data_IF_790755693616
#
_entry.id   IF_790755693616
#
_cell.length_a   1.000
_cell.length_b   1.000
_cell.length_c   1.000
_cell.angle_alpha   90.00
_cell.angle_beta   90.00
_cell.angle_gamma   90.00
#
_symmetry.space_group_name_H-M   'P 1'
#
loop_
_entity.id
_entity.type
_entity.pdbx_description
1 polymer ?
#
# COMPACT_ATOMS: atom_id res chain seq x y z
N UNK A 1 -1.34 -1.46 -16.17
CA UNK A 1 -1.52 -2.83 -15.74
C UNK A 1 -0.50 -3.84 -15.18
N UNK A 2 1.34 -2.98 -15.51
CA UNK A 2 2.24 -3.80 -14.63
C UNK A 2 2.37 -2.99 -13.11
N UNK A 3 1.74 -2.23 -12.99
CA UNK A 3 2.16 -2.09 -11.21
C UNK A 3 1.02 -3.22 -9.77
N UNK A 4 0.42 -3.86 -10.69
CA UNK A 4 -0.46 -4.66 -9.93
C UNK A 4 -0.27 -6.30 -10.72
N UNK A 5 0.20 -6.32 -11.21
CA UNK A 5 0.85 -8.00 -11.70
C UNK A 5 2.42 -8.48 -10.74
N UNK A 6 2.90 -7.44 -9.93
CA UNK A 6 4.11 -7.86 -8.72
C UNK A 6 3.63 -7.38 -7.67
N UNK A 7 3.72 -8.39 -7.14
CA UNK A 7 3.47 -8.48 -5.22
C UNK A 7 4.07 -7.81 -4.69
N UNK A 8 3.42 -7.36 -3.67
CA UNK A 8 3.98 -5.77 -2.85
C UNK A 8 5.19 -6.40 -2.31
N UNK A 9 5.63 -7.68 -1.99
CA UNK A 9 7.14 -8.31 -1.64
C UNK A 9 8.10 -7.26 -2.43
N UNK A 10 8.20 -7.33 -3.59
CA UNK A 10 8.82 -7.05 -4.69
C UNK A 10 8.78 -5.45 -4.86
N UNK A 11 7.74 -4.87 -4.53
CA UNK A 11 7.54 -3.05 -4.48
C UNK A 11 8.54 -3.16 -3.04
N UNK A 12 8.32 -3.36 -1.64
CA UNK A 12 8.61 -3.51 -0.57
C UNK A 12 10.32 -3.66 -0.93
N UNK A 13 10.51 -4.50 -1.45
CA UNK A 13 12.21 -4.87 -1.77
C UNK A 13 12.88 -3.41 -2.38
N UNK A 14 12.09 -3.34 -3.61
CA UNK A 14 12.88 -2.02 -3.96
C UNK A 14 12.70 -1.00 -3.23
N UNK A 15 11.78 -0.31 -2.80
CA UNK A 15 12.11 0.60 -1.98
C UNK A 15 12.50 0.58 -0.63
N UNK A 16 13.03 -0.74 0.12
CA UNK A 16 14.04 -0.78 1.06
C UNK A 16 15.29 -0.66 0.30
N UNK A 17 15.72 -0.50 -1.05
CA UNK A 17 17.20 -0.69 -1.72
C UNK A 17 16.98 0.96 -1.83
N UNK A 18 16.03 2.11 -2.40
CA UNK A 18 15.98 3.04 -2.22
C UNK A 18 15.78 3.95 -0.97
N UNK A 19 14.86 3.57 0.04
CA UNK A 19 14.33 4.89 0.84
C UNK A 19 15.25 4.17 2.36
N UNK A 20 15.65 2.74 2.41
CA UNK A 20 16.02 2.18 3.54
C UNK A 20 15.00 2.15 4.38
N UNK A 21 15.42 1.40 5.87
CA UNK A 21 14.13 0.75 6.65
C UNK A 21 13.43 1.62 7.34
N UNK A 22 12.49 2.54 6.38
CA UNK A 22 11.53 3.65 6.60
C UNK A 22 10.11 3.54 6.85
N UNK A 23 9.29 3.87 7.94
CA UNK A 23 7.92 3.48 7.51
C UNK A 23 7.26 4.10 6.15
N UNK A 24 7.80 5.07 5.41
CA UNK A 24 7.79 5.38 4.06
C UNK A 24 7.65 4.49 2.95
N UNK A 25 8.66 3.32 3.35
CA UNK A 25 8.91 2.59 2.26
C UNK A 25 7.40 1.64 2.67
N UNK A 26 7.41 0.85 3.71
CA UNK A 26 6.40 0.09 3.94
C UNK A 26 4.58 0.59 3.44
N UNK A 27 4.69 2.04 3.35
CA UNK A 27 3.33 2.78 2.97
C UNK A 27 3.85 2.45 1.31
N UNK A 28 4.59 2.92 0.93
CA UNK A 28 4.67 2.52 -0.74
C UNK A 28 4.80 1.57 -1.28
N UNK A 29 5.08 0.34 -0.48
CA UNK A 29 4.85 -0.86 -1.17
C UNK A 29 3.66 -1.26 -1.07
N UNK A 30 2.80 -1.10 0.07
CA UNK A 30 1.27 -1.58 -0.30
C UNK A 30 0.91 -0.19 -1.06
N UNK A 31 0.33 1.07 -0.84
CA UNK A 31 0.16 1.95 -1.44
C UNK A 31 0.26 1.92 -2.97
N UNK A 32 1.09 1.08 -3.40
CA UNK A 32 1.63 1.72 -5.32
C UNK A 32 0.64 0.41 -5.82
N UNK A 33 0.76 -0.68 -5.52
CA UNK A 33 0.03 -2.22 -6.08
C UNK A 33 -1.07 -1.81 -5.87
N UNK A 34 -1.98 -1.36 -4.19
CA UNK A 34 -3.38 -1.43 -3.87
C UNK A 34 -3.60 0.11 -4.83
N UNK A 35 -3.37 1.31 -5.30
CA UNK A 35 -3.68 2.06 -5.98
C UNK A 35 -4.16 1.64 -7.38
N UNK A 36 -2.98 0.72 -8.03
CA UNK A 36 -3.62 0.62 -9.49
C UNK A 36 -4.46 -0.42 -9.24
N UNK A 37 -4.41 -1.67 -8.24
CA UNK A 37 -5.97 -2.57 -8.28
C UNK A 37 -7.18 -1.12 -8.33
N UNK A 38 -7.39 -0.51 -6.94
CA UNK A 38 -8.35 -0.10 -6.67
C UNK A 38 -8.91 0.95 -8.15
N UNK A 39 -7.67 1.68 -8.61
CA UNK A 39 -8.06 2.71 -9.82
C UNK A 39 -9.08 1.88 -10.83
N UNK A 40 -8.44 0.69 -10.96
CA UNK A 40 -9.05 -0.66 -12.08
C UNK A 40 -10.69 -0.44 -11.71
N UNK A 41 -10.76 -1.58 -10.91
CA UNK A 41 -11.66 -1.93 -9.70
C UNK A 41 -12.80 -0.49 -9.93
N UNK A 42 -12.63 0.70 -9.19
CA UNK A 42 -13.46 1.62 -9.17
C UNK A 42 -14.17 2.00 -10.67
N UNK A 43 -12.67 2.08 -11.85
CA UNK A 43 -13.23 2.27 -13.52
C UNK A 43 -14.38 1.27 -13.87
N UNK A 44 -14.30 0.16 -13.51
CA UNK A 44 -15.34 -0.98 -14.07
C UNK A 44 -16.03 -0.58 -13.27
N UNK A 45 -16.11 -0.76 -11.94
CA UNK A 45 -17.62 -0.51 -11.42
C UNK A 45 -18.44 0.85 -11.81
N UNK A 46 -17.70 1.91 -12.07
CA UNK A 46 -18.33 3.18 -12.55
C UNK A 46 -18.46 2.71 -14.53
N UNK A 47 -17.97 2.14 -15.42
CA UNK A 47 -18.59 1.26 -16.53
C UNK A 47 -19.32 0.80 -16.62
N UNK A 48 -19.62 -0.50 -15.87
CA UNK A 48 -21.02 -1.02 -15.77
C UNK A 48 -21.75 -1.10 -15.06
N UNK A 49 -21.92 0.14 -13.76
CA UNK A 49 -23.17 0.93 -13.46
C UNK A 49 -24.59 0.85 -14.40
N UNK A 50 -25.50 0.25 -14.35
CA UNK A 50 -26.66 0.79 -14.94
C UNK A 50 -26.85 2.31 -14.70
N UNK A 51 -26.90 3.14 -15.35
CA UNK A 51 -27.14 4.50 -14.46
C UNK A 51 -28.57 5.47 -14.75
N UNK A 52 -29.77 4.73 -14.95
CA UNK A 52 -30.84 5.26 -14.48
C UNK A 52 -31.10 6.83 -14.24
N UNK A 53 -30.19 7.51 -13.07
CA UNK A 53 -29.80 8.73 -13.54
C UNK A 53 -29.12 9.34 -14.05
N UNK A 54 -28.95 9.30 -14.93
CA UNK A 54 -28.17 9.55 -15.96
C UNK A 54 -28.94 10.09 -17.18
N UNK A 55 -30.16 9.14 -17.39
CA UNK A 55 -31.04 9.13 -18.66
C UNK A 55 -32.09 10.28 -18.00
N UNK A 56 -32.12 10.37 -17.12
CA UNK A 56 -33.13 11.76 -16.05
C UNK A 56 -32.54 13.32 -16.24
N UNK A 57 -31.23 13.18 -16.75
CA UNK A 57 -30.71 14.82 -16.29
C UNK A 57 -31.37 15.08 -17.60
N UNK A 58 -31.18 16.24 -17.79
CA UNK A 58 -31.40 17.39 -18.67
C UNK A 58 -30.57 17.86 -19.95
N UNK A 59 -31.06 17.77 -20.99
CA UNK A 59 -29.64 17.74 -22.30
C UNK A 59 -29.11 19.33 -22.15
N UNK A 60 -27.69 19.30 -22.09
CA UNK A 60 -26.77 20.15 -21.98
C UNK A 60 -26.27 20.59 -20.39
N UNK A 61 -26.81 19.43 -19.56
CA UNK A 61 -25.78 19.06 -18.16
C UNK A 61 -24.40 19.40 -18.51
N UNK A 62 -23.45 19.83 -18.04
CA UNK A 62 -21.67 19.35 -18.07
C UNK A 62 -21.22 17.42 -17.66
N UNK A 63 -20.36 17.33 -18.35
CA UNK A 63 -20.24 15.59 -17.91
C UNK A 63 -19.34 15.94 -16.53
N UNK A 64 -18.87 17.05 -15.57
CA UNK A 64 -18.81 16.90 -14.54
C UNK A 64 -19.62 16.88 -13.19
N UNK A 65 -20.69 17.36 -13.72
CA UNK A 65 -21.93 17.67 -13.32
C UNK A 65 -22.54 16.64 -13.07
N UNK A 66 -22.64 15.90 -14.16
CA UNK A 66 -23.22 14.45 -14.26
C UNK A 66 -22.74 12.91 -13.61
N UNK A 67 -21.63 13.26 -13.68
CA UNK A 67 -20.20 12.68 -12.96
C UNK A 67 -20.70 12.47 -11.17
N UNK A 68 -20.48 13.80 -10.87
CA UNK A 68 -20.59 13.88 -9.64
C UNK A 68 -22.09 13.43 -8.43
N UNK A 69 -23.22 14.16 -9.37
CA UNK A 69 -24.04 14.05 -9.10
C UNK A 69 -25.34 12.62 -9.16
N UNK A 70 -25.18 12.21 -10.63
CA UNK A 70 -25.72 11.13 -11.35
C UNK A 70 -24.82 9.38 -10.81
N UNK A 71 -23.64 9.87 -11.44
CA UNK A 71 -22.80 8.80 -11.47
C UNK A 71 -22.13 8.07 -10.38
N UNK A 72 -21.69 8.93 -9.47
CA UNK A 72 -20.82 9.00 -8.32
C UNK A 72 -21.73 8.48 -7.35
N UNK A 73 -23.01 8.92 -7.10
CA UNK A 73 -23.46 8.22 -5.77
C UNK A 73 -24.28 6.96 -6.48
N UNK A 74 -24.58 6.44 -7.07
CA UNK A 74 -25.35 5.39 -7.81
C UNK A 74 -24.01 3.90 -7.08
N UNK A 75 -22.62 4.23 -7.66
CA UNK A 75 -21.53 3.23 -7.49
C UNK A 75 -20.95 3.43 -6.07
N UNK A 76 -21.32 4.78 -5.07
CA UNK A 76 -20.69 4.93 -4.00
C UNK A 76 -20.55 3.68 -2.87
N UNK A 77 -22.08 2.81 -2.60
CA UNK A 77 -21.63 1.83 -1.71
C UNK A 77 -21.10 0.83 -2.23
N UNK A 78 -20.43 0.60 -3.45
CA UNK A 78 -19.59 -0.59 -4.01
C UNK A 78 -18.56 0.10 -3.66
N UNK A 79 -17.85 1.18 -4.27
CA UNK A 79 -16.49 1.67 -4.01
C UNK A 79 -16.32 1.48 -2.40
N UNK A 80 -17.12 1.99 -1.63
CA UNK A 80 -16.71 2.14 -0.28
C UNK A 80 -16.69 0.51 0.54
N UNK A 81 -17.54 -0.26 -0.13
CA UNK A 81 -17.48 -1.91 0.61
C UNK A 81 -16.06 -2.31 -0.17
N UNK A 82 -15.53 -2.46 -1.68
CA UNK A 82 -14.12 -2.31 -2.15
C UNK A 82 -13.61 -2.04 -1.39
N UNK A 83 -13.42 -0.78 -1.14
CA UNK A 83 -12.11 0.20 -0.29
C UNK A 83 -12.02 -0.26 0.71
N UNK A 84 -13.19 -0.57 1.76
CA UNK A 84 -12.90 -1.49 3.01
C UNK A 84 -12.39 -2.86 3.14
N UNK A 85 -12.89 -3.64 1.92
CA UNK A 85 -12.23 -5.04 1.98
C UNK A 85 -10.51 -4.77 1.30
N UNK A 86 -10.79 -3.95 0.70
CA UNK A 86 -8.53 -3.68 0.23
C UNK A 86 -8.03 -3.52 1.36
N UNK A 87 -8.60 -2.56 2.40
CA UNK A 87 -7.97 -1.83 3.54
C UNK A 87 -7.62 -2.73 4.29
N UNK A 88 -8.61 -3.82 4.93
CA UNK A 88 -8.84 -5.01 5.45
C UNK A 88 -7.36 -6.36 5.08
N UNK A 89 -7.35 -6.52 3.45
CA UNK A 89 -6.42 -6.86 2.82
C UNK A 89 -4.94 -5.97 3.03
N UNK A 90 -4.86 -5.25 2.85
CA UNK A 90 -3.90 -4.27 3.15
C UNK A 90 -2.97 -4.39 4.65
N UNK A 91 -4.02 -4.33 6.18
CA UNK A 91 -3.50 -4.56 6.84
C UNK A 91 -2.78 -6.30 6.97
N UNK A 92 -3.20 -6.92 6.62
CA UNK A 92 -2.23 -8.50 6.51
C UNK A 92 -1.65 -8.16 5.70
N UNK A 93 -1.08 -7.40 4.47
CA UNK A 93 -0.18 -6.90 3.62
C UNK A 93 1.35 -6.81 4.64
N UNK A 94 0.82 -5.59 5.42
CA UNK A 94 1.50 -4.96 6.37
C UNK A 94 2.00 -5.93 7.46
N UNK A 95 1.85 -7.00 7.49
CA UNK A 95 2.36 -7.83 8.82
C UNK A 95 3.48 -9.14 7.61
N UNK A 96 3.31 -9.16 6.24
CA UNK A 96 4.54 -9.84 5.38
C UNK A 96 5.08 -8.53 5.69
N UNK A 97 5.24 -7.82 5.68
CA UNK A 97 6.05 -6.90 5.38
C UNK A 97 7.36 -6.58 6.76
N UNK A 98 6.91 -7.38 7.54
CA UNK A 98 7.98 -7.18 8.64
C UNK A 98 8.88 -8.80 8.57
N UNK A 99 8.29 -9.63 8.18
CA UNK A 99 9.74 -10.44 7.26
C UNK A 99 10.69 -10.00 6.65
N UNK A 100 10.59 -8.79 6.01
CA UNK A 100 11.68 -7.93 5.55
C UNK A 100 12.52 -6.94 6.24
N UNK A 101 11.98 -6.90 7.43
CA UNK A 101 12.72 -5.76 8.78
C UNK A 101 12.17 -4.76 8.82
N UNK A 102 11.09 -4.58 8.23
CA UNK A 102 10.24 -3.37 8.55
C UNK A 102 9.64 -3.14 9.88
N UNK A 103 9.71 -2.53 10.59
CA UNK A 103 9.41 -2.10 12.05
C UNK A 103 7.85 -2.16 12.13
N UNK A 104 7.06 -3.68 12.39
CA UNK A 104 5.62 -3.32 11.85
C UNK A 104 5.19 -4.85 12.85
N UNK A 105 4.09 -5.27 13.34
CA UNK A 105 3.63 -6.21 13.85
C UNK A 105 4.52 -7.84 13.74
N UNK A 106 4.51 -8.13 12.15
CA UNK A 106 5.07 -8.95 11.65
C UNK A 106 6.43 -9.39 11.93
N UNK A 107 7.07 -8.02 11.84
CA UNK A 107 8.49 -8.12 12.56
C UNK A 107 8.97 -8.58 13.76
N UNK A 108 8.23 -7.90 14.97
CA UNK A 108 7.89 -8.48 16.06
C UNK A 108 7.48 -9.91 16.05
N UNK A 109 7.12 -11.05 15.29
CA UNK A 109 6.35 -12.19 14.99
C UNK A 109 7.43 -12.72 14.99
N UNK A 110 8.27 -12.47 13.89
CA UNK A 110 9.56 -13.27 13.14
C UNK A 110 10.94 -13.14 14.20
N UNK A 111 10.45 -12.61 14.95
CA UNK A 111 11.52 -12.16 15.66
C UNK A 111 10.96 -13.56 17.29
N UNK A 112 9.99 -13.31 17.73
CA UNK A 112 9.73 -13.76 18.53
C UNK A 112 10.03 -15.44 18.17
N UNK A 113 9.55 -16.07 17.03
CA UNK A 113 9.98 -16.85 16.39
C UNK A 113 10.95 -17.45 16.04
N UNK A 114 12.00 -17.03 15.74
CA UNK A 114 13.45 -16.74 14.98
C UNK A 114 14.03 -17.14 17.06
N UNK A 115 13.82 -16.83 17.47
CA UNK A 115 14.30 -16.45 18.86
C UNK A 115 13.93 -18.02 19.87
N UNK A 116 12.36 -18.43 19.65
CA UNK A 116 11.79 -19.69 20.24
C UNK A 116 10.91 -19.27 21.63
N UNK A 117 10.28 -18.29 21.37
CA UNK A 117 9.75 -17.62 22.23
C UNK A 117 8.12 -18.28 21.95
N UNK A 118 7.78 -18.98 21.77
CA UNK A 118 6.63 -19.67 21.15
C UNK A 118 5.09 -18.34 21.75
N UNK A 119 5.34 -18.37 23.46
CA UNK A 119 4.32 -17.70 24.33
C UNK A 119 4.02 -16.31 23.74
N UNK A 120 5.27 -15.35 23.50
CA UNK A 120 5.09 -14.53 23.05
C UNK A 120 4.90 -13.96 21.91
N UNK A 121 4.94 -15.15 20.25
CA UNK A 121 4.33 -15.26 19.58
C UNK A 121 2.94 -15.56 19.38
N UNK A 122 2.55 -16.16 20.17
CA UNK A 122 1.57 -16.84 20.60
C UNK A 122 0.40 -15.48 20.83
N UNK A 123 0.88 -14.69 21.95
CA UNK A 123 0.73 -13.03 22.49
C UNK A 123 0.75 -12.32 21.31
N UNK A 124 1.09 -12.48 20.27
CA UNK A 124 1.72 -10.90 19.04
C UNK A 124 0.71 -11.74 17.73
N UNK A 125 0.18 -13.09 17.91
CA UNK A 125 -0.93 -13.50 17.48
C UNK A 125 -2.31 -13.31 17.10
N UNK A 126 -2.54 -13.48 18.53
CA UNK A 126 -3.85 -13.05 19.16
C UNK A 126 -3.95 -11.51 18.75
N UNK A 127 -3.22 -10.88 19.54
CA UNK A 127 -3.26 -9.11 19.55
C UNK A 127 -3.89 -8.92 17.97
N UNK A 128 -2.63 -9.70 17.13
CA UNK A 128 -2.85 -8.84 15.53
C UNK A 128 -4.18 -9.73 14.82
N UNK A 129 -4.71 -10.69 15.48
CA UNK A 129 -6.16 -11.54 15.06
C UNK A 129 -7.15 -10.29 15.52
N UNK A 130 -6.95 -10.02 17.22
CA UNK A 130 -8.19 -8.56 17.75
C UNK A 130 -7.79 -7.72 16.83
N UNK A 131 -6.91 -7.06 16.22
CA UNK A 131 -6.90 -5.98 15.41
C UNK A 131 -7.64 -6.00 14.02
N UNK A 132 -7.25 -7.25 13.49
CA UNK A 132 -7.78 -7.67 12.54
C UNK A 132 -9.68 -7.58 12.68
N UNK A 133 -10.40 -8.46 13.72
CA UNK A 133 -11.29 -8.69 14.01
C UNK A 133 -12.15 -7.34 14.47
N UNK A 134 -11.59 -6.42 15.10
CA UNK A 134 -11.87 -4.94 15.46
C UNK A 134 -11.96 -4.20 14.54
N UNK A 135 -11.28 -4.55 12.84
CA UNK A 135 -10.99 -3.24 12.02
C UNK A 135 -12.13 -2.45 11.54
N UNK A 136 -13.38 -3.25 11.80
CA UNK A 136 -14.72 -2.63 11.58
C UNK A 136 -15.43 -1.39 12.25
N UNK A 137 -14.96 -2.03 13.61
CA UNK A 137 -15.19 -0.68 14.63
C UNK A 137 -13.79 0.83 14.23
N UNK A 138 -13.03 0.64 14.10
CA UNK A 138 -11.80 1.54 13.59
C UNK A 138 -12.24 1.92 12.21
N UNK A 139 -12.50 1.49 11.03
CA UNK A 139 -12.70 2.42 9.91
C UNK A 139 -14.11 3.09 9.50
N UNK A 140 -14.76 3.97 10.84
CA UNK A 140 -15.76 4.50 10.55
C UNK A 140 -15.16 5.90 10.06
N UNK A 141 -15.69 6.18 8.84
CA UNK A 141 -15.35 7.44 8.21
C UNK A 141 -15.24 8.62 8.82
N UNK A 142 -15.56 9.07 9.91
CA UNK A 142 -14.99 10.44 11.05
C UNK A 142 -13.56 9.52 11.10
N UNK A 143 -12.85 8.65 11.73
CA UNK A 143 -11.79 8.25 12.43
C UNK A 143 -10.68 8.44 10.70
N UNK A 144 -11.55 7.65 9.46
CA UNK A 144 -10.40 7.41 8.61
C UNK A 144 -9.93 9.16 8.27
N UNK A 145 -10.48 9.99 7.81
CA UNK A 145 -10.51 11.48 8.14
C UNK A 145 -9.03 11.76 9.06
N UNK A 146 -9.31 11.44 10.54
CA UNK A 146 -8.59 11.64 12.11
C UNK A 146 -7.21 10.97 11.17
N UNK A 147 -7.10 9.54 11.11
CA UNK A 147 -6.22 8.70 10.26
C UNK A 147 -5.24 9.36 9.34
N UNK A 148 -6.15 9.59 7.93
CA UNK A 148 -5.31 10.73 7.18
C UNK A 148 -4.53 11.72 7.34
N UNK A 149 -4.93 12.32 8.63
CA UNK A 149 -4.47 13.36 9.33
C UNK A 149 -3.24 13.49 9.90
N UNK A 150 -3.20 12.35 10.51
CA UNK A 150 -2.29 12.02 11.40
C UNK A 150 -1.04 11.03 10.53
N UNK A 151 -1.26 10.71 9.80
CA UNK A 151 -0.36 10.15 8.98
C UNK A 151 0.91 10.78 8.12
N UNK A 152 0.94 12.40 8.12
CA UNK A 152 2.31 12.71 7.61
C UNK A 152 3.05 12.80 8.59
N UNK A 153 2.28 13.10 10.11
CA UNK A 153 3.10 13.43 11.39
C UNK A 153 3.67 11.70 11.64
N UNK A 154 3.56 10.69 11.46
CA UNK A 154 3.80 9.61 11.64
C UNK A 154 4.94 8.95 10.66
N UNK A 155 4.62 9.74 9.66
CA UNK A 155 5.69 9.86 8.68
C UNK A 155 6.69 10.42 8.44
N UNK A 156 6.97 11.63 9.19
CA UNK A 156 7.91 13.02 9.07
C UNK A 156 8.81 11.99 10.58
N UNK A 157 8.58 11.50 11.14
CA UNK A 157 9.60 11.08 12.38
C UNK A 157 10.11 9.85 12.12
N UNK A 158 10.46 9.20 10.80
CA UNK A 158 11.01 7.90 9.90
C UNK A 158 12.11 8.39 9.10
N UNK A 159 12.86 8.40 9.52
CA UNK A 159 14.25 8.35 9.01
C UNK A 159 14.47 9.32 7.75
N UNK A 160 16.04 10.13 7.90
CA UNK A 160 15.92 10.73 6.36
C UNK A 160 16.32 9.93 5.12
N UNK A 161 15.42 10.49 4.54
CA UNK A 161 15.84 9.60 3.10
C UNK A 161 16.55 10.51 2.26
N UNK A 162 17.66 9.63 1.86
CA UNK A 162 19.16 9.89 1.71
C UNK A 162 18.63 9.56 -0.22
N UNK A 163 18.85 10.72 -0.73
CA UNK A 163 18.25 11.32 -1.85
C UNK A 163 19.87 10.18 -2.86
N UNK A 164 20.73 10.73 -1.85
CA UNK A 164 22.00 9.41 -2.46
C UNK A 164 21.56 8.22 -3.01
N UNK A 165 21.19 7.44 -1.83
CA UNK A 165 20.29 5.81 -2.22
C UNK A 165 19.55 5.69 -3.43
N UNK A 166 18.67 7.14 -3.70
CA UNK A 166 17.98 6.70 -4.94
C UNK A 166 19.13 7.00 -6.18
N UNK A 167 19.66 7.58 -6.44
CA UNK A 167 20.73 8.04 -7.08
C UNK A 167 22.08 6.59 -7.09
N UNK A 168 22.17 5.97 -6.51
CA UNK A 168 22.60 4.73 -6.30
C UNK A 168 21.73 3.67 -6.71
N UNK A 169 20.70 3.37 -6.55
CA UNK A 169 19.87 2.60 -6.75
C UNK A 169 19.20 2.60 -8.37
N UNK A 170 19.33 3.76 -9.04
CA UNK A 170 18.68 4.12 -10.29
C UNK A 170 20.15 3.89 -11.04
N UNK A 171 21.19 4.38 -11.19
CA UNK A 171 22.90 4.38 -11.68
C UNK A 171 23.67 2.82 -11.89
N UNK A 172 23.37 2.12 -10.48
CA UNK A 172 24.21 1.09 -10.11
C UNK A 172 23.12 0.24 -9.70
N UNK A 173 22.48 0.03 -9.24
CA UNK A 173 21.79 -1.46 -8.61
C UNK A 173 20.94 -1.79 -9.16
N UNK A 174 20.04 -1.04 -10.24
CA UNK A 174 19.64 -1.64 -11.14
C UNK A 174 19.95 -2.07 -12.74
N UNK A 175 21.43 -1.76 -12.59
CA UNK A 175 21.77 -2.19 -13.77
C UNK A 175 22.37 -3.69 -13.78
N UNK A 176 22.26 -4.66 -14.50
CA UNK A 176 22.52 -6.03 -14.05
C UNK A 176 24.38 -6.53 -14.55
N UNK A 177 24.76 -7.03 -13.43
CA UNK A 177 26.05 -6.65 -13.64
C UNK A 177 26.92 -7.27 -15.04
N UNK A 178 26.26 -7.99 -15.61
CA UNK A 178 27.31 -8.15 -16.81
C UNK A 178 26.90 -7.18 -18.14
N UNK A 179 26.35 -5.96 -17.40
CA UNK A 179 26.19 -5.06 -18.38
C UNK A 179 26.74 -3.75 -17.51
N UNK A 180 27.31 -3.81 -16.74
CA UNK A 180 28.01 -2.75 -16.42
C UNK A 180 29.92 -2.55 -16.61
N UNK A 181 30.11 -3.71 -17.58
CA UNK A 181 31.40 -3.57 -18.31
C UNK A 181 32.15 -3.83 -17.38
N UNK A 182 33.63 -3.80 -17.95
CA UNK A 182 35.09 -4.34 -16.76
C UNK A 182 35.63 -3.16 -15.64
N UNK A 183 35.01 -2.02 -15.46
CA UNK A 183 35.03 -1.44 -14.29
C UNK A 183 34.50 -2.01 -13.14
N UNK A 184 33.77 -3.45 -13.05
CA UNK A 184 33.39 -3.88 -11.85
C UNK A 184 34.17 -4.98 -11.35
N UNK A 185 35.05 -5.11 -12.00
CA UNK A 185 36.10 -6.59 -12.09
C UNK A 185 36.85 -5.80 -10.89
N UNK A 186 37.28 -4.51 -11.19
CA UNK A 186 38.52 -4.22 -10.73
C UNK A 186 38.21 -3.46 -9.35
N UNK A 187 36.99 -3.08 -8.95
CA UNK A 187 36.29 -3.01 -7.42
C UNK A 187 36.24 -3.86 -6.50
N UNK A 188 36.49 -5.35 -7.08
CA UNK A 188 36.39 -6.93 -6.16
C UNK A 188 37.94 -7.16 -5.58
N UNK A 189 38.97 -6.63 -6.59
CA UNK A 189 40.57 -6.81 -6.24
C UNK A 189 41.24 -5.89 -5.53
#
# INVERSE_FOLDING_TARGET
AGTRAIHELFWALIFLQMLGLSPLTGVLAIALPYAGICAKVYAETLEEAELPALHALPHGTGIISAFFFARLPDVWVHIKNYTSYRFECGLRSSAVLGFIGLPTLGFYLETAFGEGNYSEAAALMIVFYILIATLRYWMRPKLVGLYVLAAPFMLGGGGDVEISNIVRFLTVDIVPAPLRGAAFLDAQA
#
